data_IF_022361773114
#
_entry.id   IF_022361773114
#
_cell.length_a   1.000
_cell.length_b   1.000
_cell.length_c   1.000
_cell.angle_alpha   90.00
_cell.angle_beta   90.00
_cell.angle_gamma   90.00
#
_symmetry.space_group_name_H-M   'P 1'
#
loop_
_entity.id
_entity.type
_entity.pdbx_description
1 polymer ?
#
# COMPACT_ATOMS: atom_id res chain seq x y z
N UNK A 1 3.54 -6.26 -31.84
CA UNK A 1 3.81 -4.72 -32.51
C UNK A 1 3.93 -4.14 -31.06
N UNK A 2 5.92 -4.24 -30.75
CA UNK A 2 6.92 -3.46 -29.77
C UNK A 2 7.29 -2.54 -31.06
N UNK A 3 7.29 -1.90 -31.39
CA UNK A 3 7.73 -1.15 -32.96
C UNK A 3 8.43 0.63 -32.06
N UNK A 4 9.75 0.19 -31.91
CA UNK A 4 10.85 0.65 -32.80
C UNK A 4 12.09 0.64 -32.09
N UNK A 5 12.26 0.23 -30.72
CA UNK A 5 13.48 0.16 -29.48
C UNK A 5 13.51 -1.02 -28.21
N UNK A 6 12.36 -1.24 -28.65
CA UNK A 6 12.00 -2.06 -27.19
C UNK A 6 12.33 -2.38 -25.77
N UNK A 7 13.38 -2.55 -24.89
CA UNK A 7 13.78 -2.04 -23.51
C UNK A 7 14.53 -0.90 -24.01
N UNK A 8 15.45 -0.68 -24.94
CA UNK A 8 16.04 0.82 -25.03
C UNK A 8 15.57 1.91 -25.08
N UNK A 9 14.60 1.78 -26.11
CA UNK A 9 13.16 3.25 -25.92
C UNK A 9 12.45 2.86 -25.06
N UNK A 10 12.70 1.96 -23.81
CA UNK A 10 11.66 2.51 -22.31
C UNK A 10 13.24 2.96 -21.59
N UNK A 11 13.94 3.20 -21.73
CA UNK A 11 15.32 3.18 -21.19
C UNK A 11 15.49 4.95 -21.52
N UNK A 12 15.05 5.64 -22.37
CA UNK A 12 15.05 7.06 -22.97
C UNK A 12 14.20 7.74 -22.08
N UNK A 13 13.08 6.82 -21.48
CA UNK A 13 12.45 7.37 -20.47
C UNK A 13 12.96 8.33 -19.25
N UNK A 14 12.48 9.41 -19.19
CA UNK A 14 13.22 10.22 -18.07
C UNK A 14 12.95 9.47 -16.44
N UNK A 15 13.46 9.27 -15.81
CA UNK A 15 13.22 8.02 -14.94
C UNK A 15 12.55 6.74 -15.13
N UNK A 16 13.06 5.95 -16.46
CA UNK A 16 13.13 4.68 -16.47
C UNK A 16 14.61 4.39 -16.73
N UNK A 17 14.98 3.82 -15.75
CA UNK A 17 16.82 2.87 -15.75
C UNK A 17 15.87 1.49 -15.87
N UNK A 18 17.15 0.61 -16.11
CA UNK A 18 17.15 -0.87 -16.46
C UNK A 18 16.25 -1.96 -15.86
N UNK A 19 16.02 -1.17 -14.21
CA UNK A 19 15.39 -1.82 -13.50
C UNK A 19 13.93 -1.70 -13.60
N UNK A 20 13.52 -0.71 -13.84
CA UNK A 20 11.64 -0.01 -14.03
C UNK A 20 11.90 -0.66 -15.40
N UNK A 21 12.53 -0.85 -16.79
CA UNK A 21 12.21 -1.34 -17.63
C UNK A 21 12.13 -2.48 -18.21
N UNK A 22 13.35 -3.07 -17.28
CA UNK A 22 12.60 -4.58 -16.92
C UNK A 22 11.57 -5.58 -16.39
N UNK A 23 11.03 -4.20 -15.36
CA UNK A 23 9.54 -4.43 -14.45
C UNK A 23 8.18 -4.38 -15.64
N UNK A 24 8.55 -3.38 -16.91
CA UNK A 24 8.12 -3.36 -17.63
C UNK A 24 7.35 -4.10 -18.67
N UNK A 25 8.81 -4.95 -19.13
CA UNK A 25 8.71 -5.34 -20.16
C UNK A 25 8.04 -6.85 -19.24
N UNK A 26 8.44 -7.61 -18.29
CA UNK A 26 8.02 -8.48 -17.74
C UNK A 26 6.43 -8.84 -17.27
N UNK A 27 5.96 -7.42 -16.95
CA UNK A 27 4.28 -6.94 -16.74
C UNK A 27 3.34 -7.32 -17.74
N UNK A 28 4.38 -6.64 -19.33
CA UNK A 28 3.45 -6.73 -20.75
C UNK A 28 3.92 -8.08 -21.16
N UNK A 29 4.78 -8.47 -20.82
CA UNK A 29 4.35 -10.30 -21.32
C UNK A 29 3.62 -11.07 -20.39
N UNK A 30 3.71 -11.24 -19.24
CA UNK A 30 3.54 -12.09 -17.63
C UNK A 30 2.06 -11.51 -17.33
N UNK A 31 2.11 -10.26 -17.36
CA UNK A 31 1.05 -9.52 -16.53
C UNK A 31 1.35 -9.22 -15.45
N UNK A 32 2.51 -9.63 -14.87
CA UNK A 32 2.52 -9.65 -13.11
C UNK A 32 4.42 -9.80 -13.47
N UNK A 33 4.55 -8.83 -12.12
CA UNK A 33 6.59 -9.18 -12.29
C UNK A 33 6.62 -9.72 -10.05
N UNK A 34 7.82 -10.20 -10.06
CA UNK A 34 7.94 -10.81 -8.69
C UNK A 34 7.63 -10.23 -7.55
N UNK A 35 8.17 -8.43 -7.78
CA UNK A 35 8.11 -7.79 -6.89
C UNK A 35 7.17 -7.04 -6.31
N UNK A 36 5.57 -7.26 -7.52
CA UNK A 36 4.59 -6.75 -7.56
C UNK A 36 4.20 -8.01 -6.48
N UNK A 37 4.06 -9.03 -6.58
CA UNK A 37 3.68 -10.19 -6.21
C UNK A 37 4.04 -10.15 -4.76
N UNK A 38 5.48 -10.69 -4.72
CA UNK A 38 6.15 -10.05 -2.83
C UNK A 38 5.04 -9.44 -2.30
N UNK A 39 5.30 -8.14 -2.69
CA UNK A 39 5.05 -6.80 -2.13
C UNK A 39 2.96 -6.98 -1.77
N UNK A 40 2.32 -7.50 -2.51
CA UNK A 40 1.29 -7.49 -2.82
C UNK A 40 0.34 -8.65 -1.73
N UNK A 41 1.14 -9.96 -1.76
CA UNK A 41 0.86 -10.71 -0.86
C UNK A 41 1.35 -10.18 0.52
N UNK A 42 2.40 -9.60 0.72
CA UNK A 42 3.03 -8.56 1.95
C UNK A 42 2.15 -7.89 2.56
N UNK A 43 1.41 -6.60 1.52
CA UNK A 43 0.35 -5.88 2.29
C UNK A 43 -0.55 -6.21 0.88
N UNK A 44 -1.94 -6.48 1.62
CA UNK A 44 -3.22 -6.68 0.96
C UNK A 44 -3.82 -5.39 0.13
N UNK A 45 -4.12 -5.29 -0.58
CA UNK A 45 -4.78 -4.08 -1.03
C UNK A 45 -5.68 -3.14 -0.28
N UNK A 46 -6.76 -4.43 0.83
CA UNK A 46 -7.13 -3.82 1.69
C UNK A 46 -6.67 -3.33 2.74
N UNK A 47 -5.52 -3.29 3.02
CA UNK A 47 -4.59 -2.28 3.82
C UNK A 47 -4.49 -0.54 2.80
N UNK A 48 -4.86 -0.78 1.91
CA UNK A 48 -4.52 0.50 1.38
C UNK A 48 -5.93 0.93 1.71
N UNK A 49 -6.95 0.67 1.58
CA UNK A 49 -8.25 1.05 1.74
C UNK A 49 -8.18 2.20 3.35
N UNK A 50 -7.73 1.66 3.84
CA UNK A 50 -6.83 2.25 5.28
C UNK A 50 -6.85 3.66 5.17
N UNK A 51 -5.90 4.27 3.74
CA UNK A 51 -4.89 5.31 3.54
C UNK A 51 -6.36 6.38 3.03
N UNK A 52 -7.57 5.61 2.86
CA UNK A 52 -8.54 6.76 2.66
C UNK A 52 -8.81 7.19 3.88
N UNK A 53 -8.84 6.97 5.10
CA UNK A 53 -9.30 7.29 6.46
C UNK A 53 -8.16 8.52 6.54
N UNK A 54 -9.00 9.98 6.92
CA UNK A 54 -8.50 11.08 7.24
C UNK A 54 -7.47 10.96 8.85
N UNK A 55 -6.43 10.97 8.82
CA UNK A 55 -5.42 10.57 9.85
C UNK A 55 -4.63 9.35 10.28
N UNK A 56 -4.93 8.35 8.99
CA UNK A 56 -4.78 7.39 8.56
C UNK A 56 -3.67 7.79 7.21
N UNK A 57 -1.96 7.62 7.15
CA UNK A 57 -1.01 7.86 6.71
C UNK A 57 -0.50 6.62 6.20
N UNK A 58 0.55 6.57 5.15
CA UNK A 58 1.08 5.44 4.94
C UNK A 58 1.97 4.37 5.95
N UNK A 59 2.95 5.38 7.26
CA UNK A 59 3.20 5.02 8.10
C UNK A 59 2.47 3.92 9.36
N UNK A 60 1.34 4.95 9.49
CA UNK A 60 -0.22 4.42 10.39
C UNK A 60 -0.73 3.24 9.95
N UNK A 61 -0.84 3.32 8.37
CA UNK A 61 -1.62 2.36 7.84
C UNK A 61 -0.64 0.69 7.81
N UNK A 62 0.48 1.27 7.76
CA UNK A 62 1.87 -0.14 8.03
C UNK A 62 1.90 -0.93 9.49
N UNK A 63 1.71 0.41 10.44
CA UNK A 63 2.14 -0.18 11.76
C UNK A 63 1.08 -0.70 12.14
N UNK A 64 -0.64 -0.79 11.48
CA UNK A 64 -2.12 -0.93 12.09
C UNK A 64 -1.68 -2.63 11.39
N UNK A 65 -1.29 -2.98 10.32
CA UNK A 65 -1.23 -4.32 9.31
C UNK A 65 -0.43 -4.70 10.56
N UNK A 66 1.19 -4.31 10.60
CA UNK A 66 2.13 -5.35 10.43
C UNK A 66 2.15 -5.51 12.06
N UNK A 67 1.49 -4.71 12.90
CA UNK A 67 1.53 -4.66 14.66
C UNK A 67 0.58 -5.65 15.30
N UNK A 68 -0.79 -5.10 14.75
CA UNK A 68 -1.96 -5.25 15.32
C UNK A 68 -3.22 -6.36 13.82
N UNK A 69 -2.11 -6.47 12.70
CA UNK A 69 -2.84 -7.32 11.78
C UNK A 69 -3.84 -6.92 11.64
N UNK A 70 -4.41 -5.89 11.52
CA UNK A 70 -5.77 -5.47 10.55
C UNK A 70 -5.00 -5.21 9.23
N UNK A 71 -5.98 -5.90 8.45
CA UNK A 71 -6.15 -6.25 7.13
C UNK A 71 -6.98 -5.29 6.33
N UNK A 72 -8.23 -4.68 6.75
CA UNK A 72 -9.32 -3.91 6.78
C UNK A 72 -10.38 -3.16 7.64
N UNK A 73 -11.02 -2.31 7.12
CA UNK A 73 -11.74 -1.32 7.75
C UNK A 73 -12.31 -1.50 8.37
N UNK A 74 -13.28 -3.10 8.32
CA UNK A 74 -14.04 -3.65 9.61
C UNK A 74 -12.84 -4.47 10.76
N UNK A 75 -11.91 -4.89 10.66
CA UNK A 75 -10.76 -4.84 11.63
C UNK A 75 -10.69 -3.71 12.27
N UNK A 76 -10.39 -2.77 11.66
CA UNK A 76 -9.81 -1.71 11.83
C UNK A 76 -11.05 -1.04 12.79
N UNK A 77 -12.75 -1.43 12.18
CA UNK A 77 -13.62 -0.46 12.70
C UNK A 77 -13.75 -1.19 14.26
N UNK A 78 -13.85 -2.62 14.17
CA UNK A 78 -13.68 -3.88 15.47
C UNK A 78 -12.79 -3.21 16.67
N UNK A 79 -11.43 -2.90 15.94
CA UNK A 79 -10.27 -2.81 16.93
C UNK A 79 -10.08 -1.50 17.51
N UNK A 80 -10.90 -0.25 16.90
CA UNK A 80 -11.32 0.66 17.17
C UNK A 80 -12.45 0.83 18.77
N UNK A 81 -13.28 0.19 18.05
CA UNK A 81 -14.56 -0.12 19.11
C UNK A 81 -14.09 -0.45 20.24
N UNK A 82 -12.83 -1.36 20.40
CA UNK A 82 -12.35 -2.26 21.46
C UNK A 82 -11.62 -1.02 22.41
N UNK A 83 -10.91 0.02 21.56
CA UNK A 83 -10.24 1.08 22.47
C UNK A 83 -9.08 0.55 21.57
N UNK A 84 -8.62 0.04 20.86
CA UNK A 84 -7.34 -0.33 20.64
C UNK A 84 -6.17 0.71 20.09
N UNK A 85 -7.14 2.17 19.30
CA UNK A 85 -6.46 3.18 18.59
C UNK A 85 -5.82 4.08 19.81
N UNK A 86 -5.91 3.83 20.75
CA UNK A 86 -5.41 4.49 21.66
C UNK A 86 -4.57 3.68 22.47
N UNK A 87 -3.91 2.36 22.12
CA UNK A 87 -3.07 1.93 22.68
C UNK A 87 -1.70 1.97 21.58
N UNK A 88 -2.26 2.47 20.47
CA UNK A 88 -1.42 2.78 19.47
C UNK A 88 -0.51 3.26 19.33
N UNK A 89 1.05 3.44 19.25
CA UNK A 89 1.70 4.15 19.73
C UNK A 89 1.95 5.73 18.21
N UNK A 90 1.79 6.84 18.40
CA UNK A 90 1.92 7.26 17.43
C UNK A 90 0.26 7.74 17.23
N UNK A 91 -0.69 7.49 17.56
CA UNK A 91 -1.97 8.10 17.42
C UNK A 91 -2.29 8.86 18.61
N UNK A 92 -2.45 9.82 18.51
CA UNK A 92 -2.66 10.39 19.63
C UNK A 92 -4.35 10.85 19.68
N UNK A 93 -4.85 11.15 20.53
CA UNK A 93 -6.72 11.13 20.95
C UNK A 93 -7.22 11.95 19.89
N UNK A 94 -6.87 12.98 19.47
CA UNK A 94 -7.38 13.81 18.32
C UNK A 94 -7.61 13.01 16.57
N UNK A 95 -6.69 12.20 16.79
CA UNK A 95 -6.12 11.33 15.54
C UNK A 95 -7.08 10.18 15.34
N UNK A 96 -7.55 9.18 16.61
CA UNK A 96 -8.42 8.27 17.16
C UNK A 96 -9.85 8.28 16.74
N UNK A 97 -10.12 10.23 17.67
CA UNK A 97 -11.32 10.34 16.96
C UNK A 97 -11.36 10.97 15.68
N UNK A 98 -10.33 11.79 14.55
CA UNK A 98 -11.01 11.65 13.69
C UNK A 98 -11.09 10.02 12.58
N UNK A 99 -10.08 9.24 13.28
CA UNK A 99 -10.54 7.94 12.58
C UNK A 99 -11.74 7.00 12.48
N UNK A 100 -12.25 7.23 13.89
CA UNK A 100 -13.24 6.69 14.35
C UNK A 100 -14.81 7.27 13.93
N UNK A 101 -14.33 8.63 13.72
CA UNK A 101 -16.17 9.54 12.73
C UNK A 101 -15.93 8.90 11.61
N UNK A 102 -15.16 8.42 11.09
CA UNK A 102 -15.01 8.19 9.49
C UNK A 102 -14.68 6.44 9.38
N UNK A 103 -15.14 5.70 10.52
CA UNK A 103 -14.89 4.38 10.31
C UNK A 103 -16.73 3.58 10.58
#
# INVERSE_FOLDING_TARGET
MVDQDGVAGLQEIPGVGKAIAGKIVELLEQGTFDAWEKLTAETPETVLDLLELPGVGPKTAAMLHQKFKIASLDELRKFAKGGGLEMVDGIGAKTAERIKRHL
#
